data_IF_601930644489
#
_entry.id   IF_601930644489
#
_cell.length_a   1.000
_cell.length_b   1.000
_cell.length_c   1.000
_cell.angle_alpha   90.00
_cell.angle_beta   90.00
_cell.angle_gamma   90.00
#
_symmetry.space_group_name_H-M   'P 1'
#
loop_
_entity.id
_entity.type
_entity.pdbx_description
1 polymer ?
#
# COMPACT_ATOMS: atom_id res chain seq x y z
N UNK A 1 -11.54 -14.83 -9.09
CA UNK A 1 -11.58 -13.57 -8.73
C UNK A 1 -10.77 -12.81 -9.73
N UNK A 2 -11.60 -11.70 -10.44
CA UNK A 2 -10.60 -11.19 -11.34
C UNK A 2 -9.80 -10.22 -11.01
N UNK A 3 -8.27 -9.96 -11.81
CA UNK A 3 -6.83 -9.10 -11.34
C UNK A 3 -7.33 -7.91 -10.45
N UNK A 4 -8.76 -6.93 -11.22
CA UNK A 4 -9.16 -5.81 -10.57
C UNK A 4 -9.57 -5.99 -9.64
N UNK A 5 -10.26 -7.41 -9.00
CA UNK A 5 -11.09 -7.67 -7.68
C UNK A 5 -9.92 -7.29 -6.59
N UNK A 6 -8.85 -8.46 -7.27
CA UNK A 6 -7.57 -8.48 -6.02
C UNK A 6 -6.83 -7.18 -5.68
N UNK A 7 -6.89 -6.35 -6.83
CA UNK A 7 -6.27 -4.65 -6.74
C UNK A 7 -7.07 -4.04 -5.94
N UNK A 8 -8.33 -4.16 -6.27
CA UNK A 8 -9.31 -3.33 -5.10
C UNK A 8 -9.13 -3.91 -3.83
N UNK A 9 -9.06 -4.84 -3.65
CA UNK A 9 -9.31 -5.70 -2.56
C UNK A 9 -7.94 -5.48 -1.78
N UNK A 10 -6.49 -5.73 -2.63
CA UNK A 10 -5.47 -5.06 -1.82
C UNK A 10 -5.41 -3.88 -1.20
N UNK A 11 -6.23 -2.81 -2.07
CA UNK A 11 -6.01 -1.54 -2.41
C UNK A 11 -6.73 -0.92 -0.85
N UNK A 12 -7.92 -1.71 -0.39
CA UNK A 12 -8.83 -1.57 0.86
C UNK A 12 -8.15 -1.99 1.61
N UNK A 13 -7.20 -3.09 1.40
CA UNK A 13 -6.84 -3.96 2.69
C UNK A 13 -5.93 -2.84 2.97
N UNK A 14 -4.61 -2.12 2.49
CA UNK A 14 -3.94 -1.19 2.45
C UNK A 14 -5.08 0.23 3.41
N UNK A 15 -6.20 0.47 3.02
CA UNK A 15 -6.77 1.32 3.50
C UNK A 15 -7.32 1.31 4.75
N UNK A 16 -7.65 0.15 5.22
CA UNK A 16 -8.38 -0.69 6.15
C UNK A 16 -7.15 -0.45 7.45
N UNK A 17 -5.89 -0.16 7.16
CA UNK A 17 -4.73 0.00 8.25
C UNK A 17 -4.41 1.47 8.82
N UNK A 18 -4.76 1.43 10.07
CA UNK A 18 -4.95 2.99 10.87
C UNK A 18 -3.53 3.63 10.28
N UNK A 19 -1.96 2.76 10.56
CA UNK A 19 -0.67 3.34 10.05
C UNK A 19 -0.54 3.72 8.80
N UNK A 20 -1.33 3.32 8.16
CA UNK A 20 -1.13 3.91 6.69
C UNK A 20 -1.85 5.10 6.09
N UNK A 21 -2.98 5.63 7.07
CA UNK A 21 -3.08 7.14 6.81
C UNK A 21 -4.22 7.64 7.84
N UNK A 22 -5.35 6.84 8.23
CA UNK A 22 -6.89 6.89 8.87
C UNK A 22 -6.64 7.94 9.68
N UNK A 23 -5.37 7.13 10.55
CA UNK A 23 -5.03 7.43 12.02
C UNK A 23 -4.54 9.04 11.99
N UNK A 24 -3.70 8.88 11.35
CA UNK A 24 -2.79 10.40 11.66
C UNK A 24 -3.93 11.25 10.72
N UNK A 25 -4.56 11.15 9.84
CA UNK A 25 -5.93 12.25 9.49
C UNK A 25 -7.12 12.52 10.03
N UNK A 26 -7.27 11.36 11.25
CA UNK A 26 -8.27 11.96 12.24
C UNK A 26 -7.70 12.59 13.56
N UNK A 27 -6.18 12.16 13.51
CA UNK A 27 -5.44 12.44 14.72
C UNK A 27 -5.03 14.48 14.18
N UNK A 28 -4.64 14.29 13.14
CA UNK A 28 -4.78 16.07 12.70
C UNK A 28 -6.00 16.44 12.52
N UNK A 29 -7.00 16.18 12.19
CA UNK A 29 -8.40 16.59 12.03
C UNK A 29 -8.64 16.94 13.31
N UNK A 30 -8.82 16.58 14.41
CA UNK A 30 -9.24 16.29 15.99
C UNK A 30 -7.94 17.49 16.62
N UNK A 31 -7.09 17.53 16.30
CA UNK A 31 -5.82 18.26 16.77
C UNK A 31 -6.21 19.91 16.10
N UNK A 32 -6.76 19.58 14.83
CA UNK A 32 -6.68 21.61 14.52
C UNK A 32 -8.49 21.92 14.51
N UNK A 33 -8.90 20.33 15.11
CA UNK A 33 -10.60 20.97 15.29
C UNK A 33 -11.40 21.54 13.92
N UNK A 34 -11.00 20.41 12.92
CA UNK A 34 -11.34 20.80 11.37
C UNK A 34 -11.41 19.50 10.77
N UNK A 35 -12.97 19.14 10.12
CA UNK A 35 -13.15 18.01 9.33
C UNK A 35 -12.65 18.51 8.04
N UNK A 36 -12.02 19.42 7.67
CA UNK A 36 -11.66 20.20 6.26
C UNK A 36 -10.11 19.07 5.99
N UNK A 37 -9.27 19.26 7.30
CA UNK A 37 -7.93 19.12 7.48
C UNK A 37 -8.19 17.33 7.33
N UNK A 38 -9.18 16.57 7.87
CA UNK A 38 -9.47 15.12 8.16
C UNK A 38 -8.68 14.79 5.78
N UNK A 39 -9.79 15.18 5.23
CA UNK A 39 -10.26 15.55 3.90
C UNK A 39 -8.97 15.92 3.43
N UNK A 40 -7.68 16.75 3.71
CA UNK A 40 -6.80 17.80 3.37
C UNK A 40 -5.70 16.52 3.16
N UNK A 41 -5.40 15.85 4.72
CA UNK A 41 -4.72 15.15 5.09
C UNK A 41 -4.96 13.36 4.12
N UNK A 42 -6.01 13.14 2.80
CA UNK A 42 -5.75 12.17 2.10
C UNK A 42 -4.78 12.66 0.80
N UNK A 43 -4.80 13.84 0.62
CA UNK A 43 -3.26 14.54 -0.64
C UNK A 43 -2.37 13.97 -0.32
N UNK A 44 -1.68 14.42 0.96
CA UNK A 44 -0.28 13.81 1.42
C UNK A 44 -0.23 12.13 1.41
N UNK A 45 -1.27 11.63 1.80
CA UNK A 45 -1.34 10.03 1.79
C UNK A 45 -1.44 9.56 0.49
N UNK A 46 -2.00 9.75 -0.10
CA UNK A 46 -2.22 9.40 -1.80
C UNK A 46 -0.75 10.01 -2.16
N UNK A 47 0.14 10.81 -2.42
CA UNK A 47 1.21 11.29 -2.63
C UNK A 47 2.16 9.81 -2.33
N UNK A 48 2.34 10.13 -1.17
CA UNK A 48 3.73 9.31 0.06
C UNK A 48 3.02 7.61 -0.83
N UNK A 49 2.29 7.02 -0.59
CA UNK A 49 1.74 6.06 -1.61
C UNK A 49 2.14 5.52 -2.61
N UNK A 50 1.71 6.77 -3.81
CA UNK A 50 1.96 6.79 -5.23
C UNK A 50 3.40 6.58 -5.48
N UNK A 51 4.18 7.51 -4.56
CA UNK A 51 5.68 7.45 -4.82
C UNK A 51 6.29 6.04 -4.36
N UNK A 52 5.61 5.70 -3.34
CA UNK A 52 6.47 3.97 -3.15
C UNK A 52 5.92 3.00 -4.06
N UNK A 53 4.87 2.89 -4.63
CA UNK A 53 4.30 2.72 -5.96
C UNK A 53 5.35 2.70 -6.90
N UNK A 54 5.57 3.94 -7.26
CA UNK A 54 6.39 4.04 -8.74
C UNK A 54 7.98 4.09 -8.20
N UNK A 55 8.50 4.10 -6.88
CA UNK A 55 9.64 3.78 -7.08
C UNK A 55 9.86 2.02 -6.76
N UNK A 56 9.33 1.50 -6.81
CA UNK A 56 8.89 0.03 -6.67
C UNK A 56 9.19 -0.71 -8.40
N UNK A 57 7.96 -0.37 -8.79
CA UNK A 57 7.61 -0.47 -10.36
C UNK A 57 8.40 0.25 -10.96
N UNK A 58 9.49 1.22 -10.93
CA UNK A 58 10.24 1.72 -11.54
C UNK A 58 11.86 0.71 -11.37
N UNK A 59 11.58 0.16 -9.98
CA UNK A 59 13.16 -0.73 -9.38
C UNK A 59 12.73 -2.17 -10.24
N UNK A 60 11.91 -2.15 -10.01
CA UNK A 60 10.89 -3.63 -10.91
C UNK A 60 11.33 -3.68 -12.54
N UNK A 61 11.24 -2.68 -13.23
CA UNK A 61 11.05 -2.55 -14.81
C UNK A 61 12.76 -2.33 -15.04
N UNK A 62 13.47 -1.31 -14.35
CA UNK A 62 14.91 -1.38 -14.18
C UNK A 62 15.39 -3.20 -14.10
N UNK A 63 15.19 -3.50 -13.22
CA UNK A 63 15.45 -4.82 -13.30
C UNK A 63 15.51 -5.76 -14.03
N UNK A 64 14.34 -5.85 -14.63
CA UNK A 64 13.51 -6.88 -16.13
C UNK A 64 14.05 -6.52 -16.98
N UNK A 65 14.80 -5.41 -17.02
CA UNK A 65 15.70 -5.38 -18.50
C UNK A 65 17.01 -6.38 -17.99
N UNK A 66 17.15 -6.74 -17.38
CA UNK A 66 18.55 -7.55 -17.06
C UNK A 66 18.43 -9.25 -16.77
N UNK A 67 17.53 -9.34 -16.21
CA UNK A 67 16.79 -10.49 -15.67
C UNK A 67 15.56 -11.43 -16.43
N UNK A 68 15.79 -11.98 -15.93
CA UNK A 68 14.10 -12.59 -16.66
C UNK A 68 13.31 -13.11 -15.98
N UNK A 69 11.74 -12.68 -16.40
CA UNK A 69 11.09 -12.41 -15.19
C UNK A 69 10.83 -13.49 -14.05
N UNK A 70 10.98 -14.91 -14.79
CA UNK A 70 10.74 -16.27 -13.38
C UNK A 70 11.85 -15.52 -12.12
N UNK A 71 13.16 -15.05 -12.59
CA UNK A 71 14.02 -14.92 -11.75
C UNK A 71 13.29 -13.52 -10.70
N UNK A 72 12.94 -12.72 -11.65
CA UNK A 72 12.50 -11.29 -10.48
C UNK A 72 10.90 -11.75 -9.89
N UNK A 73 10.35 -13.00 -10.22
CA UNK A 73 9.37 -13.11 -9.64
C UNK A 73 9.79 -13.79 -8.23
N UNK A 74 10.78 -14.73 -8.43
CA UNK A 74 11.15 -15.37 -7.48
C UNK A 74 11.87 -14.51 -6.40
N UNK A 75 12.99 -13.19 -6.43
CA UNK A 75 13.69 -12.46 -5.75
C UNK A 75 12.75 -11.61 -5.36
N UNK A 76 11.43 -11.43 -5.87
CA UNK A 76 10.25 -10.47 -5.22
C UNK A 76 9.41 -10.83 -4.67
N UNK A 77 9.33 -12.21 -4.79
CA UNK A 77 8.93 -13.47 -3.81
C UNK A 77 9.45 -13.74 -2.34
N UNK A 78 11.05 -14.17 -2.50
CA UNK A 78 11.59 -13.82 -1.19
C UNK A 78 12.17 -12.73 -0.72
N UNK A 79 11.66 -11.88 -1.23
CA UNK A 79 12.17 -10.46 -0.58
C UNK A 79 10.73 -10.30 0.35
N UNK A 80 9.80 -10.76 -0.10
CA UNK A 80 8.94 -10.63 0.64
C UNK A 80 8.34 -11.35 2.02
N UNK A 81 8.90 -12.82 1.49
CA UNK A 81 8.89 -13.41 2.91
C UNK A 81 10.23 -13.41 3.93
N UNK A 82 11.27 -12.72 3.28
CA UNK A 82 12.15 -12.24 4.20
C UNK A 82 11.93 -11.39 5.25
N UNK A 83 11.04 -10.59 4.38
CA UNK A 83 10.25 -9.04 5.17
C UNK A 83 9.48 -9.87 5.90
N UNK A 84 8.61 -10.61 5.84
CA UNK A 84 7.22 -11.48 6.46
C UNK A 84 7.73 -12.05 7.89
N UNK A 85 8.71 -12.71 7.69
CA UNK A 85 9.83 -13.65 8.89
C UNK A 85 10.77 -12.38 9.12
N UNK A 86 10.82 -11.24 9.00
CA UNK A 86 11.68 -10.51 9.73
C UNK A 86 10.53 -9.58 10.52
N UNK A 87 9.14 -9.04 10.33
CA UNK A 87 8.29 -8.94 10.57
C UNK A 87 7.48 -9.50 11.52
N UNK A 88 7.53 -10.55 11.24
CA UNK A 88 7.01 -11.84 12.85
C UNK A 88 8.01 -11.94 13.80
N UNK A 89 9.23 -12.24 13.89
CA UNK A 89 10.44 -11.74 14.63
C UNK A 89 10.43 -10.76 15.30
N UNK A 90 10.87 -9.90 14.90
CA UNK A 90 11.23 -8.23 15.50
C UNK A 90 9.85 -7.67 15.78
N UNK A 91 8.98 -7.57 15.12
CA UNK A 91 7.52 -6.73 15.51
C UNK A 91 7.77 -5.48 15.92
N UNK A 92 7.37 -4.96 16.92
CA UNK A 92 6.86 -3.53 17.19
C UNK A 92 8.53 -2.57 18.01
N UNK A 93 9.71 -3.60 17.60
CA UNK A 93 10.87 -2.90 18.07
C UNK A 93 11.37 -1.69 17.28
N UNK A 94 10.92 -1.30 15.93
CA UNK A 94 11.69 -0.14 15.31
C UNK A 94 10.19 0.59 15.66
N UNK A 95 10.67 2.05 16.21
CA UNK A 95 9.94 3.33 16.77
C UNK A 95 10.01 3.90 15.62
N UNK A 96 9.67 4.23 14.87
CA UNK A 96 9.95 5.53 13.82
C UNK A 96 9.08 6.77 14.31
N UNK A 97 10.13 7.48 14.90
CA UNK A 97 9.55 8.75 15.48
C UNK A 97 9.19 10.05 14.28
N UNK A 98 7.61 9.65 13.87
CA UNK A 98 6.86 10.83 13.48
C UNK A 98 5.14 10.87 14.30
N UNK A 99 5.82 12.36 15.06
CA UNK A 99 4.80 12.26 15.65
C UNK A 99 2.93 12.48 15.28
N UNK A 100 1.89 11.57 15.67
CA UNK A 100 0.59 12.31 15.34
C UNK A 100 0.04 13.93 15.00
N UNK A 101 1.37 14.94 15.29
CA UNK A 101 0.53 16.25 14.79
C UNK A 101 1.75 16.57 14.04
N UNK A 102 2.23 15.92 12.58
CA UNK A 102 3.03 16.10 11.64
C UNK A 102 2.28 16.98 10.91
N UNK A 103 2.97 18.03 10.49
CA UNK A 103 2.11 18.65 9.42
C UNK A 103 1.76 17.92 7.67
N UNK A 104 1.35 18.31 7.30
CA UNK A 104 1.14 17.82 6.14
C UNK A 104 2.48 17.30 5.24
N UNK A 105 3.68 17.68 4.91
CA UNK A 105 4.75 17.30 4.30
C UNK A 105 5.00 16.12 5.09
N UNK A 106 4.80 16.26 6.33
CA UNK A 106 5.62 14.88 7.12
C UNK A 106 4.54 13.68 7.32
N UNK A 107 3.54 13.97 6.84
CA UNK A 107 1.90 12.30 6.65
C UNK A 107 2.37 12.17 5.54
N UNK A 108 2.85 13.00 4.24
CA UNK A 108 3.39 12.48 3.02
C UNK A 108 4.30 11.52 3.22
N UNK A 109 5.73 12.08 3.62
CA UNK A 109 6.79 11.54 4.00
C UNK A 109 6.62 9.86 5.27
N UNK A 110 5.58 9.87 6.05
CA UNK A 110 5.01 8.56 6.28
C UNK A 110 4.52 7.94 6.09
N UNK A 111 3.86 8.73 4.66
CA UNK A 111 2.62 7.59 3.96
C UNK A 111 3.71 6.77 2.98
N UNK A 112 4.99 7.32 2.52
CA UNK A 112 5.49 6.71 1.90
C UNK A 112 6.43 5.98 2.62
N UNK A 113 7.22 6.37 3.91
CA UNK A 113 8.07 4.99 4.46
C UNK A 113 6.60 3.67 4.98
N UNK A 114 5.65 3.75 5.47
CA UNK A 114 4.61 3.12 5.42
C UNK A 114 4.36 2.32 4.88
N UNK A 115 4.09 2.91 3.53
CA UNK A 115 3.81 1.79 2.08
C UNK A 115 5.22 1.19 1.69
N UNK A 116 5.99 1.51 1.80
CA UNK A 116 7.54 0.92 1.08
C UNK A 116 7.65 -0.10 2.51
N UNK A 117 7.62 0.00 3.63
CA UNK A 117 8.07 -0.69 5.07
C UNK A 117 6.55 -2.27 4.52
N UNK A 118 5.35 -1.56 4.27
CA UNK A 118 4.26 -2.70 3.92
C UNK A 118 4.84 -3.53 2.83
N UNK A 119 5.88 -3.08 2.08
CA UNK A 119 5.81 -3.96 0.57
C UNK A 119 4.89 -3.67 -0.56
N UNK A 120 4.32 -2.36 -0.41
CA UNK A 120 2.73 -2.22 -1.19
C UNK A 120 2.89 -2.06 -3.06
N UNK A 121 3.99 -1.62 -3.01
CA UNK A 121 4.38 -1.63 -4.08
C UNK A 121 4.88 -3.21 -4.65
N UNK A 122 5.92 -3.55 -4.44
CA UNK A 122 5.62 -4.88 -4.43
C UNK A 122 4.63 -6.18 -4.34
N UNK A 123 3.45 -6.25 -3.58
CA UNK A 123 2.40 -6.54 -3.63
C UNK A 123 1.56 -6.46 -4.86
N UNK A 124 1.57 -5.18 -5.49
CA UNK A 124 0.78 -5.53 -6.78
C UNK A 124 1.96 -5.60 -7.86
N UNK A 125 3.01 -6.19 -7.92
CA UNK A 125 4.04 -7.08 -9.03
C UNK A 125 3.00 -8.10 -9.64
N UNK A 126 2.59 -9.09 -8.86
CA UNK A 126 1.95 -10.23 -8.82
C UNK A 126 0.97 -10.52 -9.99
N UNK A 127 -0.05 -8.92 -9.64
CA UNK A 127 -1.31 -8.76 -10.19
C UNK A 127 -1.02 -7.84 -11.19
N UNK A 128 -0.09 -6.67 -11.55
CA UNK A 128 0.30 -5.88 -12.76
C UNK A 128 0.91 -6.62 -13.71
N UNK A 129 1.86 -7.62 -13.72
CA UNK A 129 2.65 -8.26 -14.81
C UNK A 129 1.48 -9.17 -15.70
N UNK A 130 0.59 -10.05 -15.35
CA UNK A 130 -0.24 -10.53 -15.96
C UNK A 130 -1.25 -10.00 -16.57
N UNK A 131 -1.68 -8.90 -15.69
CA UNK A 131 -3.11 -8.19 -16.40
C UNK A 131 -2.19 -7.10 -17.77
N UNK A 132 -0.81 -6.53 -17.59
CA UNK A 132 -0.15 -5.90 -18.43
C UNK A 132 -0.29 -7.00 -19.53
N UNK A 133 0.38 -8.20 -19.70
CA UNK A 133 0.57 -9.12 -20.75
C UNK A 133 -0.70 -9.94 -21.32
N UNK A 134 -2.02 -9.78 -20.09
CA UNK A 134 -2.61 -9.75 -20.83
C UNK A 134 -3.63 -9.33 -21.82
N UNK A 135 -3.65 -7.88 -21.62
CA UNK A 135 -4.12 -6.41 -22.40
C UNK A 135 -3.75 -6.23 -23.74
N UNK A 136 -2.03 -7.07 -24.10
CA UNK A 136 -1.36 -6.66 -25.34
C UNK A 136 -1.26 -7.64 -26.36
N UNK A 137 -1.78 -7.73 -27.45
CA UNK A 137 -1.80 -8.71 -28.56
C UNK A 137 -0.03 -9.16 -28.54
N UNK A 138 -0.22 -10.66 -28.74
CA UNK A 138 1.25 -10.98 -28.84
C UNK A 138 2.07 -10.27 -29.84
N UNK A 139 3.23 -9.56 -29.86
CA UNK A 139 4.13 -9.15 -30.50
C UNK A 139 4.92 -7.53 -29.62
N UNK A 140 3.63 -6.77 -29.29
CA UNK A 140 4.37 -5.68 -28.59
C UNK A 140 4.78 -5.33 -27.79
N UNK A 141 5.29 -5.97 -26.50
CA UNK A 141 5.58 -5.18 -25.03
C UNK A 141 6.19 -4.17 -25.21
N UNK A 142 5.94 -3.19 -25.97
CA UNK A 142 5.89 -1.70 -25.74
C UNK A 142 5.40 -0.84 -24.47
N UNK A 143 6.13 -0.21 -24.08
CA UNK A 143 5.82 0.47 -23.30
C UNK A 143 4.21 1.23 -22.64
N UNK A 144 4.67 2.04 -24.25
CA UNK A 144 2.98 2.37 -24.56
C UNK A 144 1.51 1.93 -24.57
N UNK A 145 2.36 0.42 -24.90
CA UNK A 145 0.79 -0.44 -25.13
C UNK A 145 -0.02 -0.83 -23.31
N UNK A 146 1.24 -0.96 -22.36
CA UNK A 146 1.35 -1.86 -21.22
C UNK A 146 0.73 -0.45 -20.25
N UNK A 147 1.02 0.54 -20.23
CA UNK A 147 1.09 1.95 -19.40
C UNK A 147 -0.37 2.09 -19.19
N UNK A 148 -1.11 2.04 -20.10
CA UNK A 148 -2.80 2.78 -19.53
C UNK A 148 -3.66 1.73 -18.68
N UNK A 149 -2.63 0.45 -18.63
CA UNK A 149 -3.21 -0.56 -17.82
C UNK A 149 -3.05 -0.40 -16.18
N UNK A 150 -1.58 -0.22 -16.51
CA UNK A 150 -0.83 -0.18 -15.46
C UNK A 150 -1.38 0.76 -14.09
N UNK A 151 -1.28 2.02 -15.10
CA UNK A 151 -1.93 3.41 -14.39
C UNK A 151 -3.42 3.29 -13.92
N UNK A 152 -4.25 2.17 -14.94
CA UNK A 152 -5.60 1.92 -14.32
C UNK A 152 -5.39 1.06 -13.17
N UNK A 153 -4.59 -0.22 -13.13
CA UNK A 153 -4.90 -1.14 -12.08
C UNK A 153 -3.71 -0.10 -10.74
N UNK A 154 -2.98 0.62 -10.96
CA UNK A 154 -2.64 1.12 -9.64
C UNK A 154 -3.85 2.35 -9.51
N UNK A 155 -4.42 3.23 -10.36
CA UNK A 155 -5.68 3.96 -9.80
C UNK A 155 -6.57 3.11 -9.23
N UNK A 156 -7.01 2.24 -9.75
CA UNK A 156 -8.27 1.26 -8.87
C UNK A 156 -7.38 0.97 -7.17
N UNK A 157 -6.54 0.36 -6.76
CA UNK A 157 -5.87 -0.04 -5.85
C UNK A 157 -5.87 1.74 -5.00
N UNK A 158 -5.43 2.45 -5.50
CA UNK A 158 -5.24 3.92 -4.82
C UNK A 158 -7.02 4.43 -4.58
N UNK A 159 -7.44 4.00 -5.53
CA UNK A 159 -9.05 4.61 -4.98
C UNK A 159 -9.71 3.66 -4.42
N UNK A 160 -9.59 2.65 -4.19
CA UNK A 160 -9.76 1.39 -2.92
C UNK A 160 -9.35 1.92 -1.63
N UNK A 161 -7.77 2.41 -1.58
CA UNK A 161 -7.43 2.58 -0.29
C UNK A 161 -7.55 3.70 -0.05
N UNK A 162 -7.98 4.67 -0.74
CA UNK A 162 -8.49 6.31 -0.51
C UNK A 162 -9.78 6.43 0.46
N UNK A 163 -10.75 5.51 -0.53
CA UNK A 163 -12.31 5.31 0.13
C UNK A 163 -12.33 5.03 1.04
N UNK A 164 -11.65 3.86 1.75
CA UNK A 164 -11.65 3.07 3.04
C UNK A 164 -10.91 3.78 4.14
N UNK A 165 -9.93 4.57 3.52
CA UNK A 165 -9.51 5.39 4.12
C UNK A 165 -10.09 6.48 4.99
N UNK A 166 -10.58 7.11 3.59
CA UNK A 166 -11.82 8.16 3.78
C UNK A 166 -12.79 7.98 4.71
N UNK A 167 -13.70 7.07 4.47
CA UNK A 167 -14.86 6.30 5.15
C UNK A 167 -14.19 6.40 6.73
N UNK A 168 -13.19 5.10 6.86
CA UNK A 168 -13.05 5.18 8.55
C UNK A 168 -12.54 6.39 9.13
N UNK A 169 -11.82 7.06 8.33
CA UNK A 169 -11.21 8.72 8.98
C UNK A 169 -12.70 9.71 9.35
N UNK A 170 -13.51 9.24 8.11
CA UNK A 170 -14.62 10.64 8.72
C UNK A 170 -15.67 9.62 9.43
N UNK A 171 -16.11 8.30 9.88
CA UNK A 171 -16.62 7.40 10.91
C UNK A 171 -15.67 7.88 12.22
N UNK A 172 -14.67 7.90 12.25
CA UNK A 172 -14.07 7.83 13.74
C UNK A 172 -13.88 9.58 14.27
N UNK A 173 -13.94 10.39 12.84
CA UNK A 173 -13.72 11.92 13.05
C UNK A 173 -15.30 11.91 13.91
N UNK A 174 -16.49 11.63 13.34
CA UNK A 174 -17.41 12.33 13.48
C UNK A 174 -18.66 11.28 15.08
N UNK A 175 -18.03 10.24 14.68
CA UNK A 175 -18.80 9.06 15.88
C UNK A 175 -18.19 8.61 16.78
N UNK A 176 -17.19 8.20 16.57
CA UNK A 176 -16.54 7.21 17.51
C UNK A 176 -15.30 7.41 18.13
N UNK A 177 -14.41 8.73 18.23
CA UNK A 177 -13.25 9.03 18.49
C UNK A 177 -12.09 7.96 18.57
N UNK A 178 -11.25 8.62 19.05
CA UNK A 178 -9.82 7.47 18.74
C UNK A 178 -9.96 6.58 20.17
N UNK A 179 -10.68 6.66 21.50
CA UNK A 179 -10.60 5.98 22.17
C UNK A 179 -10.97 4.50 22.19
N UNK A 180 -11.66 4.01 20.90
CA UNK A 180 -12.20 2.96 20.63
C UNK A 180 -11.37 1.90 20.79
N UNK A 181 -10.10 2.66 19.43
CA UNK A 181 -8.78 1.66 19.55
C UNK A 181 -7.92 1.22 21.14
N UNK A 182 -8.43 1.10 21.81
CA UNK A 182 -7.89 0.84 23.00
C UNK A 182 -8.92 -0.13 24.25
N UNK A 183 -10.13 -0.33 23.35
CA UNK A 183 -11.24 -1.32 24.22
C UNK A 183 -10.89 -2.57 22.55
N UNK A 184 -10.35 -2.77 21.86
CA UNK A 184 -9.61 -3.87 21.27
C UNK A 184 -9.93 -3.57 19.98
N UNK A 185 -8.54 -3.94 19.03
CA UNK A 185 -8.63 -3.58 17.97
C UNK A 185 -7.88 -5.36 16.98
N UNK A 186 -8.25 -5.68 16.14
CA UNK A 186 -8.09 -6.38 14.76
C UNK A 186 -5.78 -6.70 15.28
N UNK A 187 -5.53 -7.20 15.09
CA UNK A 187 -3.90 -8.06 15.06
C UNK A 187 -3.33 -7.44 13.79
N UNK A 188 -3.70 -6.43 12.95
CA UNK A 188 -3.40 -5.65 11.52
C UNK A 188 -1.92 -6.68 11.22
N UNK A 189 -0.92 -6.60 12.53
CA UNK A 189 0.82 -7.42 11.87
C UNK A 189 0.23 -8.32 11.35
N UNK A 190 -0.32 -9.03 12.29
CA UNK A 190 -0.54 -10.74 12.21
C UNK A 190 -0.90 -10.91 10.38
N UNK A 191 -1.88 -9.96 10.66
CA UNK A 191 -2.89 -9.91 9.03
C UNK A 191 -1.71 -9.80 7.79
N UNK A 192 -1.16 -8.60 8.17
CA UNK A 192 -0.55 -8.15 7.58
C UNK A 192 0.92 -9.06 7.06
N UNK A 193 1.59 -9.45 7.95
CA UNK A 193 2.38 -10.99 8.15
C UNK A 193 1.91 -11.96 6.81
N UNK A 194 0.63 -12.09 7.39
CA UNK A 194 0.41 -13.22 6.63
C UNK A 194 -0.24 -12.57 5.15
N UNK A 195 -0.53 -11.73 4.98
CA UNK A 195 -0.27 -10.97 3.39
C UNK A 195 1.06 -11.08 2.52
N UNK A 196 1.54 -10.41 3.18
CA UNK A 196 3.09 -10.57 2.79
C UNK A 196 3.61 -11.73 2.25
N UNK A 197 3.61 -12.98 3.12
CA UNK A 197 3.98 -14.01 3.12
C UNK A 197 3.27 -15.25 1.85
N UNK A 198 1.56 -15.10 1.73
CA UNK A 198 0.98 -15.29 0.72
C UNK A 198 1.31 -14.75 -0.41
N UNK A 199 1.66 -13.85 -0.53
CA UNK A 199 2.15 -12.96 -1.82
C UNK A 199 3.56 -13.52 -2.06
N UNK A 200 4.23 -13.40 -1.51
CA UNK A 200 5.15 -13.94 -1.29
C UNK A 200 5.60 -15.63 -1.74
N UNK A 201 4.63 -16.59 -1.34
CA UNK A 201 4.55 -17.48 -1.88
C UNK A 201 3.95 -17.57 -3.36
N UNK A 202 2.65 -16.97 -3.63
CA UNK A 202 2.88 -16.64 -4.95
C UNK A 202 3.36 -16.33 -5.95
N UNK A 203 4.27 -15.62 -5.61
CA UNK A 203 5.51 -15.09 -6.84
C UNK A 203 6.54 -16.35 -6.55
N UNK A 204 6.83 -17.55 -6.14
CA UNK A 204 7.94 -18.46 -6.05
C UNK A 204 7.63 -19.57 -6.61
N UNK A 205 6.45 -19.71 -6.58
CA UNK A 205 4.88 -21.13 -7.17
C UNK A 205 4.54 -20.98 -8.71
#
# INVERSE_FOLDING_TARGET
MSAWLVLAGLGAFHGLNPAMGWLFAVALGMHRKSRRVVWLSLVPIALGHAVSIAVVVFAVVAVGTVVDQSLLEVMAGALLLGWAAYHAVYGHRHRVRVGMQTGLAGLGLWSFLMATSHGAGLMLVPVLIPLCLAATPARELTAEGSLPVALAAIGVHMAAMLGVTAAIATIVFEWLDLGFLRRGWINLDALWTGALAITGLILII
#
